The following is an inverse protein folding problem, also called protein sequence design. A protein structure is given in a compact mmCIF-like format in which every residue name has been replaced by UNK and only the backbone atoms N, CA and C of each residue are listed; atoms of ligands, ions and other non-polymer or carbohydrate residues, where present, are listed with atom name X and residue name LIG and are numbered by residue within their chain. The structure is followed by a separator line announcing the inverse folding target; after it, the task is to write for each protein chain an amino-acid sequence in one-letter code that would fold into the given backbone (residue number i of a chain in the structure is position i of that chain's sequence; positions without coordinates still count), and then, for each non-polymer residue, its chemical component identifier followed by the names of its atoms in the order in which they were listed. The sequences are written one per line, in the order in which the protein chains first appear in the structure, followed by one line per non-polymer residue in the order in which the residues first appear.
data_IF_483427105873
#
_entry.id   IF_483427105873
#
_cell.length_a   1.000
_cell.length_b   1.000
_cell.length_c   1.000
_cell.angle_alpha   90.00
_cell.angle_beta   90.00
_cell.angle_gamma   90.00
#
_symmetry.space_group_name_H-M   'P 1'
#
loop_
_entity.id
_entity.type
_entity.pdbx_description
1 polymer ?
#
# COMPACT_ATOMS: atom_id res chain seq x y z
N UNK A 1 -2.87 -31.21 14.31
CA UNK A 1 -2.74 -29.79 15.55
C UNK A 1 -2.47 -28.73 14.29
N UNK A 2 -2.88 -27.34 14.20
CA UNK A 2 -2.74 -26.36 13.84
C UNK A 2 -1.74 -25.80 15.01
N UNK A 3 -0.48 -25.63 14.20
CA UNK A 3 1.01 -25.32 14.78
C UNK A 3 0.88 -23.81 14.32
N UNK A 4 0.65 -23.06 15.32
CA UNK A 4 0.87 -21.25 15.11
C UNK A 4 2.00 -21.20 14.83
N UNK A 5 2.33 -19.82 13.77
CA UNK A 5 3.72 -19.51 13.75
C UNK A 5 4.20 -18.43 14.72
N UNK A 6 5.21 -18.66 15.78
CA UNK A 6 6.02 -18.08 17.07
C UNK A 6 7.65 -17.21 16.39
N UNK A 7 6.65 -15.47 16.56
CA UNK A 7 7.24 -14.82 15.74
C UNK A 7 8.14 -13.71 17.47
N UNK A 8 9.40 -13.98 16.86
CA UNK A 8 9.82 -13.00 17.53
C UNK A 8 10.31 -11.62 17.14
N UNK A 9 9.80 -10.36 17.56
CA UNK A 9 10.42 -9.48 16.87
C UNK A 9 11.12 -8.53 17.87
N UNK A 10 11.80 -7.28 17.49
CA UNK A 10 12.64 -6.42 18.13
C UNK A 10 12.32 -5.06 17.03
N UNK A 11 12.31 -3.61 17.86
CA UNK A 11 12.37 -2.65 17.23
C UNK A 11 12.99 -1.72 18.02
N UNK A 12 13.47 -0.54 17.28
CA UNK A 12 14.44 0.44 18.14
C UNK A 12 13.45 1.54 18.00
N UNK A 13 13.46 2.22 19.62
CA UNK A 13 12.72 3.72 19.63
C UNK A 13 13.62 4.77 20.10
N UNK A 14 13.79 5.55 19.66
CA UNK A 14 14.69 7.02 20.23
C UNK A 14 13.98 7.94 20.70
N UNK A 15 14.46 8.54 21.83
CA UNK A 15 13.88 9.29 22.60
C UNK A 15 13.36 9.38 23.55
N UNK A 16 13.10 7.74 24.04
CA UNK A 16 12.71 7.69 25.61
C UNK A 16 13.95 6.68 26.01
N UNK A 17 14.11 6.57 27.37
CA UNK A 17 14.29 5.79 28.52
C UNK A 17 13.47 4.98 28.95
N UNK A 18 13.34 3.64 28.50
CA UNK A 18 12.43 2.78 29.24
C UNK A 18 13.27 1.47 29.51
N UNK A 19 12.88 0.96 30.73
CA UNK A 19 13.61 -0.76 31.03
C UNK A 19 12.59 -1.11 32.38
N UNK A 20 11.35 -2.01 31.32
CA UNK A 20 10.67 -2.62 32.07
C UNK A 20 10.48 -4.01 31.09
N UNK A 21 9.15 -4.82 31.81
CA UNK A 21 9.24 -5.73 31.47
C UNK A 21 7.56 -5.92 31.46
N UNK A 22 6.61 -5.99 30.37
CA UNK A 22 5.47 -6.29 31.13
C UNK A 22 4.98 -7.45 30.61
N UNK A 23 4.40 -8.28 31.60
CA UNK A 23 4.11 -9.29 31.65
C UNK A 23 2.98 -9.58 32.25
N UNK A 24 1.68 -8.51 32.35
CA UNK A 24 0.31 -8.31 32.85
C UNK A 24 -0.31 -9.27 31.65
N UNK A 25 -0.66 -9.84 32.32
CA UNK A 25 -1.94 -10.61 31.07
C UNK A 25 -2.79 -9.67 30.87
N UNK A 26 -3.44 -8.88 31.61
CA UNK A 26 -4.57 -8.13 30.91
C UNK A 26 -4.35 -6.95 30.03
N UNK A 27 -3.22 -6.41 30.32
CA UNK A 27 -2.23 -5.85 29.14
C UNK A 27 -2.19 -6.16 28.08
N UNK A 28 -0.99 -7.31 28.00
CA UNK A 28 -1.20 -8.29 27.11
C UNK A 28 -2.20 -8.60 26.17
N UNK A 29 -2.83 -8.83 26.98
CA UNK A 29 -4.48 -9.29 25.79
C UNK A 29 -4.89 -8.15 25.64
N UNK A 30 -4.97 -6.66 25.75
CA UNK A 30 -5.42 -5.83 25.25
C UNK A 30 -4.72 -5.24 23.98
N UNK A 31 -3.46 -5.53 24.41
CA UNK A 31 -2.57 -5.57 22.72
C UNK A 31 -3.05 -6.42 22.08
N UNK A 32 -3.28 -7.83 22.08
CA UNK A 32 -3.58 -9.11 21.19
C UNK A 32 -4.43 -8.53 20.25
N UNK A 33 -4.86 -9.11 19.50
CA UNK A 33 -6.06 -9.14 18.42
C UNK A 33 -6.68 -11.00 18.21
N UNK A 34 -7.60 -11.17 17.80
CA UNK A 34 -8.13 -12.51 17.65
C UNK A 34 -7.49 -13.76 16.60
N UNK A 35 -6.23 -13.42 16.00
CA UNK A 35 -5.81 -13.84 15.04
C UNK A 35 -4.20 -13.91 15.96
N UNK A 36 -3.83 -12.83 16.79
CA UNK A 36 -2.57 -12.81 16.61
C UNK A 36 -1.69 -12.60 18.37
N UNK A 37 -1.65 -13.43 19.16
CA UNK A 37 -1.83 -13.11 20.27
C UNK A 37 0.05 -12.78 21.28
N UNK A 38 0.22 -11.89 21.51
CA UNK A 38 0.94 -11.06 22.36
C UNK A 38 1.76 -12.40 23.41
N UNK A 39 2.74 -12.98 24.10
CA UNK A 39 2.89 -13.47 24.89
C UNK A 39 3.75 -12.51 25.99
N UNK A 40 4.11 -11.73 25.35
CA UNK A 40 5.27 -10.78 26.39
C UNK A 40 6.03 -9.94 25.11
N UNK A 41 5.95 -8.42 26.17
CA UNK A 41 6.39 -7.48 25.54
C UNK A 41 7.86 -6.75 26.83
N UNK A 42 8.62 -6.61 26.45
CA UNK A 42 10.24 -6.18 26.53
C UNK A 42 10.78 -4.82 26.14
N UNK A 43 11.08 -4.10 26.86
CA UNK A 43 11.62 -2.74 26.97
C UNK A 43 12.92 -2.85 27.49
N UNK A 44 14.14 -2.74 26.67
CA UNK A 44 15.24 -2.35 27.55
C UNK A 44 15.99 -1.49 26.61
N UNK A 45 17.60 -0.57 27.46
CA UNK A 45 17.85 0.56 26.76
C UNK A 45 18.80 0.28 27.01
N UNK A 46 20.17 0.59 25.46
CA UNK A 46 21.09 0.59 25.06
C UNK A 46 22.19 1.72 25.79
N UNK A 47 23.07 1.88 25.55
CA UNK A 47 24.20 2.61 26.28
C UNK A 47 24.07 4.12 25.46
N UNK A 48 23.65 4.08 24.41
CA UNK A 48 23.32 5.19 23.66
C UNK A 48 21.93 5.92 23.80
N UNK A 49 21.06 5.62 24.66
CA UNK A 49 20.15 6.03 24.89
C UNK A 49 18.77 5.73 24.04
N UNK A 50 18.56 4.61 23.25
CA UNK A 50 17.89 4.20 22.51
C UNK A 50 17.52 2.69 23.27
N UNK A 51 16.18 2.98 22.94
CA UNK A 51 15.63 2.09 23.81
C UNK A 51 14.60 1.11 22.67
N UNK A 52 14.76 -0.81 23.31
CA UNK A 52 14.82 -1.64 22.44
C UNK A 52 12.92 -2.06 22.97
N UNK A 53 12.53 -2.21 22.04
CA UNK A 53 10.99 -2.57 22.24
C UNK A 53 10.84 -3.91 21.47
N UNK A 54 10.94 -5.02 22.39
CA UNK A 54 10.60 -6.49 21.93
C UNK A 54 9.61 -7.47 22.14
N UNK A 55 9.17 -8.39 21.93
CA UNK A 55 8.76 -9.54 22.36
C UNK A 55 8.46 -10.86 21.80
N UNK A 56 7.63 -11.09 21.90
CA UNK A 56 6.76 -12.66 21.23
C UNK A 56 5.77 -12.45 21.18
N UNK A 57 5.13 -12.50 19.55
CA UNK A 57 3.80 -12.97 19.50
C UNK A 57 3.33 -14.33 18.41
N UNK A 58 2.53 -15.44 19.12
CA UNK A 58 1.94 -16.38 18.09
C UNK A 58 0.42 -15.83 17.23
N UNK A 59 0.51 -16.42 16.11
CA UNK A 59 -0.20 -16.04 15.16
C UNK A 59 -0.54 -17.40 14.04
N UNK A 60 -1.80 -17.57 14.03
CA UNK A 60 -2.31 -18.53 12.64
C UNK A 60 -1.84 -18.14 11.23
N UNK A 61 -1.59 -17.24 11.11
CA UNK A 61 -1.39 -16.90 9.69
C UNK A 61 0.18 -15.73 9.53
N UNK A 62 1.06 -16.47 9.17
CA UNK A 62 2.91 -15.04 9.04
C UNK A 62 2.15 -14.13 8.22
N UNK A 63 1.42 -13.90 7.56
CA UNK A 63 1.01 -12.34 6.45
C UNK A 63 0.67 -11.49 7.92
N UNK A 64 -0.55 -11.81 8.30
CA UNK A 64 -1.39 -11.49 9.29
C UNK A 64 -0.31 -10.72 10.38
N UNK A 65 0.31 -11.82 10.98
CA UNK A 65 1.24 -11.81 12.53
C UNK A 65 2.27 -10.51 12.18
N UNK A 66 3.16 -10.72 10.54
CA UNK A 66 3.51 -9.38 10.34
C UNK A 66 3.10 -8.21 10.08
N UNK A 67 1.58 -7.90 9.57
CA UNK A 67 1.10 -6.94 9.80
C UNK A 67 0.55 -6.03 10.51
N UNK A 68 0.37 -7.06 12.24
CA UNK A 68 -0.07 -6.73 13.33
C UNK A 68 0.92 -6.36 14.32
N UNK A 69 2.44 -7.11 13.59
CA UNK A 69 3.74 -6.25 14.53
C UNK A 69 3.63 -5.18 14.68
N UNK A 70 4.05 -4.70 12.81
CA UNK A 70 4.47 -3.85 12.25
C UNK A 70 3.30 -2.54 12.25
N UNK A 71 2.44 -2.82 12.23
CA UNK A 71 1.14 -1.60 12.25
C UNK A 71 0.63 -1.85 13.42
N UNK A 72 -0.03 -2.33 14.00
CA UNK A 72 -1.13 -2.67 15.05
C UNK A 72 -0.65 -2.12 16.27
N UNK A 73 0.41 -3.04 16.69
CA UNK A 73 0.98 -3.13 18.36
C UNK A 73 2.09 -2.00 17.96
N UNK A 74 2.74 -1.92 16.67
CA UNK A 74 3.82 -0.48 16.72
C UNK A 74 3.05 0.27 17.57
N UNK A 75 1.68 1.05 16.49
CA UNK A 75 0.74 1.89 16.76
C UNK A 75 0.31 2.20 18.09
N UNK A 76 0.18 1.04 18.53
CA UNK A 76 -0.49 0.75 19.47
C UNK A 76 0.52 0.97 20.95
N UNK A 77 1.48 0.88 20.94
CA UNK A 77 2.77 1.41 21.53
C UNK A 77 3.00 2.83 21.51
N UNK A 78 3.64 3.28 20.34
CA UNK A 78 3.89 4.50 19.94
C UNK A 78 2.71 5.84 20.14
N UNK A 79 1.51 5.06 20.18
CA UNK A 79 0.52 6.05 21.17
C UNK A 79 0.03 6.03 22.59
N UNK A 80 0.80 5.05 23.38
CA UNK A 80 0.69 5.07 24.58
C UNK A 80 2.06 5.79 24.88
N UNK A 81 3.36 5.90 23.93
CA UNK A 81 4.58 6.34 24.58
C UNK A 81 3.96 8.18 24.49
N UNK A 82 3.26 8.25 23.45
CA UNK A 82 2.58 9.91 23.45
C UNK A 82 2.42 10.25 24.21
N UNK A 83 1.36 9.59 24.90
CA UNK A 83 0.88 10.53 25.93
C UNK A 83 1.42 10.69 27.35
N UNK A 84 2.52 10.06 26.91
CA UNK A 84 3.27 10.63 28.69
C UNK A 84 4.04 12.10 27.77
N UNK A 85 4.84 12.84 28.98
CA UNK A 85 5.74 13.85 28.71
C UNK A 85 7.25 13.68 28.00
N UNK A 86 7.40 13.18 26.71
CA UNK A 86 8.63 12.59 25.86
C UNK A 86 8.23 13.46 24.52
N UNK A 87 9.76 15.07 24.81
CA UNK A 87 9.55 15.84 23.99
C UNK A 87 9.74 15.46 22.27
N UNK A 88 10.54 13.92 22.28
CA UNK A 88 10.89 13.97 20.88
C UNK A 88 10.82 12.08 21.10
N UNK A 89 9.92 11.53 20.06
CA UNK A 89 9.92 10.24 20.00
C UNK A 89 10.10 9.90 18.66
N UNK A 90 11.21 8.79 17.91
CA UNK A 90 11.15 8.29 16.68
C UNK A 90 11.44 6.70 16.90
N UNK A 91 10.67 5.95 16.20
CA UNK A 91 10.13 4.52 16.26
C UNK A 91 11.19 4.45 14.68
N UNK A 92 12.42 3.46 14.73
CA UNK A 92 12.83 3.09 13.34
C UNK A 92 12.26 1.83 12.78
N UNK A 93 12.48 2.22 11.27
CA UNK A 93 11.58 1.51 10.26
C UNK A 93 11.83 0.11 10.27
N UNK A 94 13.70 -0.16 10.81
CA UNK A 94 13.98 -1.46 10.86
C UNK A 94 13.69 -2.15 11.67
N UNK A 95 12.54 -3.19 11.72
CA UNK A 95 12.12 -4.19 12.52
C UNK A 95 12.90 -5.30 12.39
N UNK A 96 13.22 -6.30 13.28
CA UNK A 96 14.02 -7.63 13.48
C UNK A 96 12.57 -8.75 13.53
N UNK A 97 12.53 -9.31 12.79
CA UNK A 97 11.98 -10.40 13.62
C UNK A 97 12.07 -11.46 12.76
N UNK A 98 11.65 -12.64 13.53
CA UNK A 98 12.39 -13.87 13.43
C UNK A 98 11.23 -14.54 13.92
N UNK A 99 11.14 -16.22 13.20
CA UNK A 99 10.27 -17.28 12.99
C UNK A 99 11.33 -18.41 14.18
N UNK A 100 10.61 -18.02 15.36
CA UNK A 100 11.56 -18.96 16.36
C UNK A 100 11.39 -20.30 15.84
N UNK A 101 9.55 -21.47 15.66
CA UNK A 101 9.49 -22.76 15.41
C UNK A 101 9.21 -22.82 13.71
N UNK A 102 10.97 -22.16 13.00
CA UNK A 102 10.64 -22.63 11.58
C UNK A 102 11.12 -23.88 11.18
N UNK A 103 11.36 -24.98 11.95
CA UNK A 103 11.89 -26.42 11.81
C UNK A 103 10.58 -26.63 11.65
N UNK A 104 10.15 -26.50 12.70
CA UNK A 104 7.98 -27.37 13.20
C UNK A 104 7.39 -26.60 12.01
N UNK A 105 7.87 -25.60 11.68
CA UNK A 105 6.40 -24.95 10.92
C UNK A 105 6.99 -25.86 9.15
N UNK A 106 7.80 -26.30 8.91
CA UNK A 106 9.00 -26.94 7.75
C UNK A 106 8.53 -28.38 7.74
N UNK A 107 8.05 -29.16 9.13
CA UNK A 107 7.95 -30.41 8.94
C UNK A 107 6.46 -30.64 9.18
N UNK A 108 5.35 -29.58 9.05
CA UNK A 108 4.27 -29.16 9.30
C UNK A 108 3.75 -28.85 7.60
N UNK A 109 4.90 -28.93 6.85
CA UNK A 109 3.94 -27.98 5.33
C UNK A 109 3.73 -26.95 5.36
N UNK A 110 4.21 -26.00 6.23
CA UNK A 110 3.49 -24.47 6.45
C UNK A 110 4.12 -23.81 5.90
N UNK A 111 3.99 -22.69 4.75
CA UNK A 111 4.77 -21.67 4.18
C UNK A 111 5.58 -20.78 5.43
N UNK A 112 6.94 -20.88 5.15
CA UNK A 112 7.83 -20.04 5.86
C UNK A 112 8.13 -18.92 5.08
N UNK A 113 8.07 -17.78 5.47
CA UNK A 113 8.58 -16.26 4.96
C UNK A 113 9.11 -15.34 5.69
N UNK A 114 10.52 -15.41 5.20
CA UNK A 114 11.24 -14.94 6.37
C UNK A 114 11.24 -13.37 6.09
N UNK A 115 10.99 -12.33 7.63
CA UNK A 115 11.01 -11.20 7.26
C UNK A 115 11.69 -10.32 6.85
N UNK A 116 12.65 -10.74 6.42
CA UNK A 116 13.96 -9.74 5.60
C UNK A 116 13.76 -9.65 4.39
N UNK A 117 12.72 -10.44 4.23
CA UNK A 117 12.09 -10.17 2.30
C UNK A 117 10.55 -8.99 2.73
N UNK A 118 10.52 -8.27 3.46
CA UNK A 118 9.53 -7.50 3.22
C UNK A 118 9.41 -6.15 3.90
N UNK A 119 11.27 -6.04 4.34
CA UNK A 119 11.42 -4.78 5.43
C UNK A 119 13.29 -4.14 5.11
N UNK A 120 12.69 -3.70 3.47
CA UNK A 120 13.78 -3.00 2.89
C UNK A 120 13.73 -2.17 3.60
N UNK A 121 14.91 -1.36 4.63
CA UNK A 121 14.78 0.35 5.09
C UNK A 121 14.91 1.03 4.06
N UNK A 122 13.95 2.52 4.26
CA UNK A 122 14.02 3.22 3.55
C UNK A 122 13.89 4.71 4.02
N UNK A 123 14.97 5.76 3.94
CA UNK A 123 14.82 7.00 4.05
C UNK A 123 14.61 8.17 3.27
N UNK A 124 13.08 8.42 3.42
CA UNK A 124 12.62 8.92 2.21
C UNK A 124 13.15 10.80 1.78
N UNK A 125 13.48 11.06 0.97
CA UNK A 125 13.77 12.34 0.57
C UNK A 125 12.25 13.33 0.91
N UNK A 126 12.17 14.19 1.66
CA UNK A 126 11.66 14.78 2.47
C UNK A 126 11.16 15.83 1.25
N UNK A 127 10.12 16.24 0.52
CA UNK A 127 9.55 17.32 0.08
C UNK A 127 9.09 18.13 1.08
N UNK A 128 8.98 19.00 1.05
CA UNK A 128 8.73 20.23 1.93
C UNK A 128 7.30 20.72 1.59
N UNK A 129 6.28 20.10 2.34
CA UNK A 129 4.31 19.96 1.92
C UNK A 129 4.50 21.68 3.31
N UNK A 130 3.71 22.66 2.43
CA UNK A 130 2.95 23.37 2.67
C UNK A 130 2.34 23.12 4.10
N UNK A 131 2.63 23.40 5.28
CA UNK A 131 1.60 23.57 6.46
C UNK A 131 0.11 23.32 6.52
N UNK A 132 -0.25 24.25 5.63
CA UNK A 132 -1.52 24.08 5.47
C UNK A 132 -2.11 22.89 4.56
N UNK A 133 -1.77 22.60 3.81
CA UNK A 133 -2.18 21.62 2.62
C UNK A 133 -1.76 20.03 3.65
N UNK A 134 -0.93 19.82 4.23
CA UNK A 134 -1.13 18.99 5.22
C UNK A 134 -2.08 19.36 6.37
N UNK A 135 -2.45 19.83 7.00
CA UNK A 135 -3.27 20.54 8.11
C UNK A 135 -4.65 20.36 7.17
N UNK A 136 -5.37 20.48 6.11
CA UNK A 136 -6.29 20.24 4.89
C UNK A 136 -6.20 18.74 4.89
N UNK A 137 -5.38 17.95 4.92
CA UNK A 137 -5.32 16.92 4.62
C UNK A 137 -5.50 15.70 6.04
N UNK A 138 -5.06 16.13 7.13
CA UNK A 138 -4.89 15.48 8.52
C UNK A 138 -6.47 15.93 8.57
N UNK A 139 -6.92 17.21 8.73
CA UNK A 139 -8.74 17.36 9.23
C UNK A 139 -9.45 16.50 8.71
N UNK A 140 -8.44 16.60 7.18
CA UNK A 140 -9.97 15.09 5.88
C UNK A 140 -9.67 13.60 6.94
N UNK A 141 -8.30 12.87 6.97
CA UNK A 141 -8.06 11.87 7.82
C UNK A 141 -8.89 11.52 9.03
N UNK A 142 -8.69 12.47 10.05
CA UNK A 142 -9.44 12.76 11.17
C UNK A 142 -10.87 12.60 11.09
N UNK A 143 -11.69 12.65 10.26
CA UNK A 143 -13.13 13.01 10.21
C UNK A 143 -13.70 11.49 9.53
N UNK A 144 -13.21 11.05 8.75
CA UNK A 144 -13.28 9.57 7.89
C UNK A 144 -12.58 7.99 8.17
N UNK A 145 -12.07 8.20 9.18
CA UNK A 145 -10.82 7.20 9.36
C UNK A 145 -10.67 5.93 9.48
N UNK A 146 -12.38 5.10 9.48
CA UNK A 146 -12.38 3.69 9.47
C UNK A 146 -12.67 3.41 7.84
N UNK A 147 -13.12 4.43 6.91
CA UNK A 147 -13.60 4.11 5.23
C UNK A 147 -12.28 3.82 4.51
N UNK A 148 -11.28 4.31 5.10
CA UNK A 148 -9.95 4.52 3.97
C UNK A 148 -8.99 3.51 4.05
N UNK A 149 -8.46 3.08 5.48
CA UNK A 149 -7.53 2.38 6.34
C UNK A 149 -6.72 1.83 4.62
N UNK A 150 -7.52 0.39 4.28
CA UNK A 150 -7.14 -0.14 3.12
C UNK A 150 -6.67 0.23 2.17
N UNK A 151 -6.66 1.65 2.00
CA UNK A 151 -6.45 2.50 0.79
C UNK A 151 -5.00 2.63 0.98
N UNK A 152 -4.83 3.46 2.52
CA UNK A 152 -3.59 4.06 3.19
C UNK A 152 -2.72 2.86 3.28
N UNK A 153 -3.05 1.45 3.57
CA UNK A 153 -2.34 0.35 3.74
C UNK A 153 -1.58 -0.12 2.30
N UNK A 154 -2.58 0.12 1.11
CA UNK A 154 -2.00 -0.50 0.13
C UNK A 154 -1.39 0.45 -0.77
N UNK A 155 -1.29 2.01 -0.20
CA UNK A 155 -0.84 2.75 -1.08
C UNK A 155 0.77 2.94 -0.59
N UNK A 156 1.18 2.67 1.14
CA UNK A 156 2.40 2.19 1.71
C UNK A 156 2.97 1.46 1.27
N UNK A 157 2.62 0.01 0.95
CA UNK A 157 2.60 -1.10 0.38
C UNK A 157 3.09 -0.22 -0.70
N UNK A 158 2.81 0.23 -1.84
CA UNK A 158 3.54 0.26 -3.22
C UNK A 158 5.09 1.30 -3.36
N UNK A 159 5.53 1.74 -1.72
CA UNK A 159 6.78 2.57 -1.98
C UNK A 159 7.58 1.91 -1.36
N UNK A 160 7.37 0.45 -0.59
CA UNK A 160 8.25 -0.75 0.19
C UNK A 160 8.75 -1.43 -0.48
N UNK A 161 8.22 -1.76 -1.85
CA UNK A 161 8.84 -2.50 -2.61
C UNK A 161 10.26 -2.41 -3.79
N UNK A 162 10.92 -2.52 -2.98
CA UNK A 162 12.43 -2.85 -4.11
C UNK A 162 13.52 -3.57 -3.27
N UNK A 163 14.60 -4.41 -3.53
CA UNK A 163 15.54 -5.13 -3.28
C UNK A 163 16.18 -4.18 -2.91
N UNK A 164 16.84 -4.52 -1.58
CA UNK A 164 17.67 -3.75 -0.61
C UNK A 164 19.40 -3.95 -1.33
N UNK A 165 19.72 -5.02 -1.97
CA UNK A 165 21.21 -5.45 -2.37
C UNK A 165 21.02 -5.04 -3.76
N UNK A 166 20.32 -4.98 -4.67
CA UNK A 166 20.09 -5.32 -5.98
C UNK A 166 19.81 -3.14 -6.33
N UNK A 167 18.60 -2.89 -5.17
CA UNK A 167 18.24 -1.73 -5.80
C UNK A 167 16.63 -2.13 -6.99
N UNK A 168 16.23 -0.91 -7.94
CA UNK A 168 14.88 -1.57 -8.15
C UNK A 168 15.04 -2.23 -9.43
N UNK A 169 14.88 -3.27 -8.85
CA UNK A 169 14.91 -4.31 -10.12
C UNK A 169 13.71 -4.09 -11.04
N UNK A 170 13.49 -5.08 -12.14
CA UNK A 170 12.79 -4.51 -13.20
C UNK A 170 11.37 -5.52 -12.67
N UNK A 171 11.40 -6.35 -11.78
CA UNK A 171 9.97 -6.91 -11.40
C UNK A 171 9.31 -6.62 -10.67
N UNK A 172 9.83 -5.10 -9.67
CA UNK A 172 9.62 -4.47 -8.45
C UNK A 172 8.57 -3.27 -9.22
N UNK A 173 8.95 -3.07 -10.50
CA UNK A 173 7.97 -1.87 -10.89
C UNK A 173 6.37 -2.48 -11.47
N UNK A 174 6.09 -3.59 -11.74
CA UNK A 174 4.92 -4.52 -11.89
C UNK A 174 4.72 -4.85 -10.52
N UNK A 175 4.81 -5.46 -9.56
CA UNK A 175 4.48 -5.67 -8.27
C UNK A 175 4.14 -4.24 -7.75
N UNK A 176 5.04 -3.09 -7.81
CA UNK A 176 4.44 -1.77 -7.17
C UNK A 176 3.52 -1.24 -8.17
N UNK A 177 3.51 -1.85 -9.18
CA UNK A 177 1.77 -1.68 -9.84
C UNK A 177 0.45 -2.23 -9.91
N UNK A 178 1.06 -3.55 -9.72
CA UNK A 178 -0.43 -4.22 -8.99
C UNK A 178 -0.71 -3.90 -7.24
N UNK A 179 0.30 -3.45 -6.49
CA UNK A 179 -0.35 -2.99 -5.03
C UNK A 179 -1.19 -2.05 -4.83
N UNK A 180 -0.67 -0.99 -6.42
CA UNK A 180 -1.00 0.22 -6.22
C UNK A 180 -2.76 -0.13 -6.76
N UNK A 181 -2.86 -0.74 -7.57
CA UNK A 181 -3.96 -1.14 -8.40
C UNK A 181 -4.78 -1.74 -6.90
N UNK A 182 -4.69 -2.71 -5.95
CA UNK A 182 -5.27 -2.92 -4.96
C UNK A 182 -5.30 -1.64 -4.20
N UNK A 183 -4.60 -1.23 -4.07
CA UNK A 183 -5.21 0.56 -3.21
C UNK A 183 -6.40 1.06 -4.11
N UNK A 184 -6.20 1.29 -5.44
CA UNK A 184 -7.46 2.00 -6.64
C UNK A 184 -8.45 1.03 -5.79
N UNK A 185 -8.23 -0.49 -6.16
CA UNK A 185 -9.71 -1.07 -5.88
C UNK A 185 -10.26 -0.76 -4.61
N UNK A 186 -9.63 -0.82 -3.05
CA UNK A 186 -9.85 -0.69 -2.11
C UNK A 186 -10.69 1.25 -2.27
N UNK A 187 -10.20 1.95 -3.08
CA UNK A 187 -10.87 3.17 -2.90
C UNK A 187 -12.03 3.15 -3.85
N UNK A 188 -12.10 2.48 -5.11
CA UNK A 188 -13.79 2.92 -5.85
C UNK A 188 -14.53 2.02 -5.00
N UNK A 189 -13.72 0.48 -4.24
CA UNK A 189 -14.98 0.27 -3.29
C UNK A 189 -15.53 0.54 -2.41
N UNK A 190 -15.19 1.76 -1.50
CA UNK A 190 -15.63 2.63 -0.42
C UNK A 190 -16.78 3.74 -1.36
N UNK A 191 -16.11 4.42 -2.42
CA UNK A 191 -16.76 4.95 -3.15
C UNK A 191 -18.37 4.73 -3.81
N UNK A 192 -18.07 3.41 -4.41
CA UNK A 192 -19.53 2.39 -4.90
C UNK A 192 -19.79 1.48 -3.93
N UNK A 193 -19.96 1.52 -2.89
CA UNK A 193 -20.16 0.45 -1.47
C UNK A 193 -21.42 0.16 -1.89
N UNK A 194 -22.58 1.09 -2.32
CA UNK A 194 -23.80 1.03 -2.17
C UNK A 194 -24.55 0.33 -3.85
N UNK A 195 -23.71 0.32 -4.99
CA UNK A 195 -24.02 0.33 -6.13
C UNK A 195 -23.52 -1.20 -6.63
N UNK A 196 -24.63 -1.45 -7.31
CA UNK A 196 -24.44 -3.01 -7.68
C UNK A 196 -23.87 -2.61 -9.13
N UNK A 197 -22.53 -3.30 -10.00
CA UNK A 197 -22.02 -2.60 -11.09
C UNK A 197 -22.11 -4.27 -11.66
N UNK A 198 -22.12 -4.48 -13.04
CA UNK A 198 -21.99 -5.57 -14.09
C UNK A 198 -20.44 -5.95 -14.30
N UNK A 199 -19.46 -5.35 -14.04
CA UNK A 199 -18.29 -5.82 -13.98
C UNK A 199 -17.39 -4.32 -13.77
N UNK A 200 -16.14 -4.84 -13.16
CA UNK A 200 -15.30 -3.83 -12.85
C UNK A 200 -15.03 -2.86 -13.59
N UNK A 201 -14.74 -2.96 -15.18
CA UNK A 201 -14.73 -2.41 -16.39
C UNK A 201 -15.68 -0.94 -15.88
N UNK A 202 -16.37 -1.52 -15.53
CA UNK A 202 -17.96 -0.64 -15.58
C UNK A 202 -17.84 0.13 -14.33
N UNK A 203 -17.43 -0.21 -13.31
CA UNK A 203 -16.89 0.70 -12.15
C UNK A 203 -15.68 1.89 -12.39
N UNK A 204 -15.04 1.20 -13.44
CA UNK A 204 -13.81 2.44 -13.57
C UNK A 204 -14.59 3.21 -14.86
N UNK A 205 -14.88 2.86 -15.62
CA UNK A 205 -15.79 3.89 -16.60
C UNK A 205 -16.82 4.75 -16.12
N UNK A 206 -17.26 4.86 -14.35
CA UNK A 206 -18.02 5.46 -13.77
C UNK A 206 -17.31 6.32 -12.93
N UNK A 207 -16.18 5.59 -12.46
CA UNK A 207 -15.28 6.63 -11.86
C UNK A 207 -14.73 7.74 -12.43
N UNK A 208 -14.21 6.81 -13.64
CA UNK A 208 -13.58 8.44 -14.92
C UNK A 208 -14.65 9.43 -15.08
N UNK A 209 -16.15 9.48 -14.51
CA UNK A 209 -16.67 10.59 -15.01
C UNK A 209 -16.57 11.10 -13.59
N UNK A 210 -15.59 11.02 -12.28
CA UNK A 210 -15.90 11.75 -11.37
C UNK A 210 -15.02 13.17 -11.65
N UNK A 211 -15.67 14.64 -10.92
CA UNK A 211 -15.25 15.48 -11.35
C UNK A 211 -13.90 15.77 -11.18
N UNK A 212 -12.98 15.20 -10.18
CA UNK A 212 -12.11 15.15 -9.66
C UNK A 212 -11.25 14.48 -10.41
N UNK A 213 -11.57 13.31 -11.32
CA UNK A 213 -10.77 12.31 -11.93
C UNK A 213 -10.71 13.32 -13.55
N UNK A 214 -11.55 14.18 -14.05
CA UNK A 214 -11.74 14.81 -15.14
C UNK A 214 -10.48 15.98 -14.47
N UNK A 215 -10.56 16.59 -13.77
CA UNK A 215 -9.57 17.89 -13.16
C UNK A 215 -8.23 17.46 -12.97
N UNK A 216 -8.36 16.56 -12.35
CA UNK A 216 -7.08 15.51 -12.56
C UNK A 216 -6.36 15.78 -13.90
N UNK A 217 -6.65 14.59 -14.76
CA UNK A 217 -6.30 14.48 -16.19
C UNK A 217 -6.19 16.01 -16.74
N UNK A 218 -7.08 16.47 -16.42
CA UNK A 218 -7.10 18.09 -17.02
C UNK A 218 -5.49 18.33 -16.57
N UNK A 219 -5.29 18.78 -15.15
CA UNK A 219 -4.04 19.01 -14.53
C UNK A 219 -2.90 18.66 -15.00
N UNK A 220 -3.07 16.97 -15.05
CA UNK A 220 -1.53 16.39 -15.62
C UNK A 220 -1.28 16.08 -17.06
N UNK A 221 -2.19 16.62 -18.08
CA UNK A 221 -1.69 16.51 -19.04
C UNK A 221 -0.34 16.96 -19.75
N UNK A 222 0.01 18.25 -19.39
CA UNK A 222 0.91 18.90 -19.68
C UNK A 222 2.28 17.87 -19.07
N UNK A 223 2.02 17.98 -18.03
CA UNK A 223 3.24 16.93 -16.94
C UNK A 223 3.57 15.75 -17.03
N UNK A 224 2.45 14.95 -17.23
CA UNK A 224 2.06 13.45 -17.78
C UNK A 224 1.96 13.38 -19.02
N UNK A 225 1.72 14.50 -20.12
CA UNK A 225 1.49 13.81 -21.49
C UNK A 225 2.21 12.57 -22.24
N UNK A 226 3.39 12.61 -21.84
CA UNK A 226 4.38 11.17 -22.64
C UNK A 226 3.68 10.17 -21.91
N UNK A 227 3.38 9.87 -20.90
CA UNK A 227 2.74 8.71 -20.43
C UNK A 227 1.57 8.51 -20.50
N UNK A 228 0.78 9.64 -21.10
CA UNK A 228 -0.90 8.97 -21.92
C UNK A 228 -0.22 8.70 -23.16
N UNK A 229 0.38 9.07 -24.06
CA UNK A 229 1.07 8.79 -25.60
C UNK A 229 1.62 7.22 -25.06
N UNK A 230 2.35 6.92 -24.31
CA UNK A 230 2.83 5.81 -24.20
C UNK A 230 1.99 4.38 -24.23
N UNK A 231 1.14 5.00 -23.04
CA UNK A 231 -0.55 4.09 -23.58
C UNK A 231 -1.41 4.07 -24.65
N UNK A 232 -1.30 5.08 -25.13
CA UNK A 232 -1.58 5.06 -26.58
C UNK A 232 -1.15 4.42 -27.66
N UNK A 233 -0.06 3.96 -27.26
CA UNK A 233 0.86 3.61 -28.59
C UNK A 233 0.96 1.80 -27.80
N UNK A 234 0.27 1.65 -27.30
CA UNK A 234 0.83 0.43 -26.67
C UNK A 234 -0.11 -1.02 -26.81
N UNK A 235 -0.63 -0.86 -27.69
CA UNK A 235 -1.83 -1.78 -28.33
C UNK A 235 -2.83 -2.65 -27.08
N UNK A 236 -3.01 -2.09 -26.36
CA UNK A 236 -3.91 -2.62 -25.29
C UNK A 236 -5.23 -2.74 -25.48
N UNK A 237 -5.65 -4.19 -25.03
CA UNK A 237 -7.20 -4.79 -25.73
C UNK A 237 -7.70 -5.20 -24.04
N UNK A 238 -9.28 -4.89 -24.16
CA UNK A 238 -9.87 -5.52 -23.44
C UNK A 238 -11.25 -5.79 -23.84
N UNK A 239 -11.30 -7.19 -23.80
CA UNK A 239 -12.50 -7.90 -23.74
C UNK A 239 -13.67 -7.45 -23.24
N UNK A 240 -14.52 -7.44 -24.18
CA UNK A 240 -16.00 -6.62 -23.53
C UNK A 240 -17.20 -7.73 -24.10
N UNK A 241 -17.71 -8.18 -22.90
CA UNK A 241 -18.76 -9.67 -22.71
C UNK A 241 -19.81 -9.21 -23.47
N UNK A 242 -20.57 -8.32 -23.42
CA UNK A 242 -21.62 -7.21 -23.58
C UNK A 242 -21.82 -7.13 -25.11
N UNK A 243 -20.57 -6.61 -25.74
CA UNK A 243 -20.40 -6.32 -27.35
C UNK A 243 -19.84 -7.22 -27.91
N UNK A 244 -19.30 -8.52 -27.01
CA UNK A 244 -18.62 -10.00 -27.53
C UNK A 244 -17.48 -9.55 -28.73
N UNK A 245 -16.62 -8.62 -28.44
CA UNK A 245 -15.45 -7.89 -28.74
C UNK A 245 -14.58 -7.30 -28.04
N UNK A 246 -13.51 -7.68 -28.88
CA UNK A 246 -12.12 -7.13 -28.18
C UNK A 246 -11.91 -5.67 -28.49
N UNK A 247 -11.51 -4.55 -27.82
CA UNK A 247 -11.93 -3.13 -28.24
C UNK A 247 -10.30 -2.67 -27.66
N UNK A 248 -9.50 -2.03 -28.76
CA UNK A 248 -8.05 -1.46 -28.70
C UNK A 248 -8.20 -0.56 -27.94
N UNK A 249 -8.35 -0.33 -27.00
CA UNK A 249 -7.96 1.21 -25.65
C UNK A 249 -7.05 1.97 -25.96
N UNK A 250 -5.80 1.83 -26.48
CA UNK A 250 -4.95 2.62 -26.32
C UNK A 250 -5.45 3.03 -27.71
N UNK A 251 -5.74 2.62 -29.05
CA UNK A 251 -6.60 3.07 -30.11
C UNK A 251 -7.54 3.95 -29.61
N UNK A 252 -8.16 3.80 -28.57
CA UNK A 252 -9.40 4.59 -28.40
C UNK A 252 -9.03 6.03 -27.68
N UNK A 253 -8.05 6.10 -26.87
CA UNK A 253 -7.20 6.86 -26.03
C UNK A 253 -6.65 7.53 -27.11
N UNK A 254 -5.57 7.13 -28.05
CA UNK A 254 -4.85 7.95 -28.97
C UNK A 254 -6.00 8.77 -29.74
N UNK A 255 -7.14 8.29 -30.00
CA UNK A 255 -7.99 9.12 -31.09
C UNK A 255 -8.58 10.26 -30.17
N UNK A 256 -9.30 10.05 -28.74
CA UNK A 256 -9.71 11.20 -27.59
C UNK A 256 -8.58 11.61 -26.92
N UNK A 257 -7.03 11.72 -27.23
CA UNK A 257 -6.10 12.78 -26.88
C UNK A 257 -5.61 13.75 -28.21
N UNK A 258 -6.54 13.00 -29.46
CA UNK A 258 -6.40 14.06 -30.79
C UNK A 258 -7.47 14.77 -30.70
N UNK A 259 -8.73 14.41 -30.11
CA UNK A 259 -9.63 15.09 -30.02
C UNK A 259 -10.25 16.17 -28.81
N UNK A 260 -9.03 15.88 -27.79
CA UNK A 260 -8.61 16.98 -26.80
C UNK A 260 -9.95 16.84 -25.56
N UNK A 261 -10.37 15.31 -25.58
CA UNK A 261 -11.81 14.90 -25.13
C UNK A 261 -11.32 14.85 -23.38
N UNK A 262 -11.45 15.96 -22.96
CA UNK A 262 -10.97 15.35 -21.57
C UNK A 262 -11.87 14.25 -21.02
N UNK A 263 -13.42 13.77 -20.99
CA UNK A 263 -13.73 12.98 -20.48
C UNK A 263 -13.59 11.55 -21.01
N UNK A 264 -13.44 11.18 -22.27
CA UNK A 264 -12.87 10.16 -23.30
C UNK A 264 -11.16 10.14 -23.13
N UNK A 265 -10.41 11.23 -22.42
CA UNK A 265 -9.13 11.03 -21.93
C UNK A 265 -9.00 10.42 -20.75
N UNK A 266 -9.63 10.81 -19.82
CA UNK A 266 -9.87 9.95 -18.26
C UNK A 266 -10.15 8.78 -18.20
N UNK A 267 -11.39 8.14 -19.39
CA UNK A 267 -11.96 6.90 -19.28
C UNK A 267 -11.28 6.17 -20.11
N UNK A 268 -10.16 6.16 -20.62
CA UNK A 268 -9.29 5.18 -21.95
C UNK A 268 -8.17 5.45 -20.95
N UNK A 269 -7.87 6.43 -20.39
CA UNK A 269 -6.74 6.47 -19.57
C UNK A 269 -6.55 5.28 -18.54
N UNK A 270 -7.72 5.26 -17.64
CA UNK A 270 -7.98 4.78 -16.73
C UNK A 270 -8.23 3.00 -17.20
N UNK A 271 -8.65 2.62 -18.10
CA UNK A 271 -9.18 1.18 -18.69
C UNK A 271 -7.90 0.71 -19.69
N UNK A 272 -6.70 1.84 -20.39
CA UNK A 272 -5.76 1.34 -20.46
C UNK A 272 -4.98 0.82 -18.97
N UNK A 273 -5.04 1.63 -18.03
CA UNK A 273 -4.57 1.02 -16.50
C UNK A 273 -4.97 -0.37 -16.19
N UNK A 274 -6.71 -0.03 -16.42
CA UNK A 274 -6.69 -1.66 -16.21
C UNK A 274 -6.39 -2.83 -16.85
N UNK A 275 -6.74 -2.38 -18.09
CA UNK A 275 -5.85 -3.46 -19.53
C UNK A 275 -4.33 -3.87 -19.19
N UNK A 276 -3.51 -3.29 -18.50
CA UNK A 276 -2.05 -3.43 -17.79
C UNK A 276 -2.38 -4.01 -16.99
N UNK A 277 -2.71 -3.58 -15.86
CA UNK A 277 -3.00 -5.23 -14.78
C UNK A 277 -3.56 -6.27 -14.91
N UNK A 278 -4.41 -6.31 -15.77
CA UNK A 278 -5.45 -7.70 -16.58
C UNK A 278 -4.44 -8.37 -17.54
N UNK A 279 -3.86 -7.90 -18.17
CA UNK A 279 -2.34 -8.31 -19.38
C UNK A 279 -1.32 -9.27 -19.11
N UNK A 280 -1.25 -9.77 -17.87
CA UNK A 280 0.10 -10.38 -16.72
C UNK A 280 0.50 -11.39 -17.80
N UNK A 281 0.07 -11.73 -18.92
CA UNK A 281 -0.09 -13.30 -19.94
C UNK A 281 1.06 -13.02 -21.16
N UNK A 282 0.62 -12.02 -21.71
CA UNK A 282 0.51 -11.26 -22.99
C UNK A 282 1.18 -10.35 -23.86
N UNK A 283 2.74 -10.33 -23.91
CA UNK A 283 3.35 -9.93 -24.38
C UNK A 283 4.88 -9.99 -24.00
N UNK A 284 5.88 -9.14 -24.07
CA UNK A 284 7.76 -9.02 -24.02
C UNK A 284 7.66 -8.88 -22.39
N UNK A 285 8.28 -9.36 -21.55
CA UNK A 285 8.49 -8.52 -20.38
C UNK A 285 8.82 -7.47 -20.74
N UNK A 286 9.86 -6.53 -21.10
CA UNK A 286 10.45 -5.55 -20.98
C UNK A 286 8.89 -4.26 -21.83
N UNK A 287 7.86 -4.62 -22.99
CA UNK A 287 6.87 -3.81 -22.68
C UNK A 287 6.30 -4.08 -21.14
N UNK A 288 6.23 -4.99 -20.77
CA UNK A 288 5.04 -4.67 -19.53
C UNK A 288 5.91 -4.48 -18.47
N UNK A 289 7.20 -4.27 -18.45
CA UNK A 289 7.45 -3.61 -17.03
C UNK A 289 7.33 -1.99 -17.42
N UNK A 290 7.76 -1.49 -18.70
CA UNK A 290 7.62 -0.42 -19.41
C UNK A 290 6.58 0.59 -18.93
N UNK A 291 5.37 -0.31 -19.31
CA UNK A 291 3.92 0.15 -18.82
C UNK A 291 3.53 0.06 -17.67
N UNK A 292 3.98 -1.00 -16.53
CA UNK A 292 3.67 -0.81 -15.15
C UNK A 292 4.15 0.07 -14.47
N UNK A 293 5.68 1.18 -15.27
CA UNK A 293 6.19 2.37 -14.54
C UNK A 293 5.24 3.56 -15.08
N UNK A 294 4.65 3.50 -16.71
CA UNK A 294 3.84 4.44 -16.98
C UNK A 294 2.66 4.42 -16.32
N UNK A 295 2.12 3.51 -15.72
CA UNK A 295 0.58 3.88 -14.99
C UNK A 295 0.51 3.90 -13.73
N UNK A 296 2.01 3.45 -12.63
CA UNK A 296 2.28 3.88 -11.45
C UNK A 296 2.34 5.68 -11.23
N UNK A 297 2.90 6.11 -12.57
CA UNK A 297 3.58 7.07 -12.28
C UNK A 297 1.68 8.18 -12.69
N UNK A 298 0.50 7.63 -13.39
CA UNK A 298 -0.64 8.34 -13.94
C UNK A 298 -1.53 7.90 -12.29
N UNK A 299 -1.41 6.41 -12.42
CA UNK A 299 -2.50 6.37 -10.84
C UNK A 299 -1.99 6.21 -9.62
N UNK A 300 -1.10 6.77 -8.74
CA UNK A 300 -0.84 7.13 -7.46
C UNK A 300 -0.84 8.36 -7.43
N UNK A 301 -0.57 9.17 -7.99
CA UNK A 301 -1.00 10.83 -7.82
C UNK A 301 -2.70 10.88 -8.32
N UNK A 302 -3.35 10.24 -8.85
CA UNK A 302 -4.84 10.22 -8.97
C UNK A 302 -5.49 9.46 -7.73
N UNK A 303 -4.99 8.31 -7.30
CA UNK A 303 -5.45 7.61 -5.96
C UNK A 303 -5.36 9.00 -4.46
N UNK A 304 -4.14 9.96 -4.68
CA UNK A 304 -4.39 10.49 -3.59
C UNK A 304 -5.13 11.75 -3.79
N UNK A 305 -5.05 12.21 -5.29
CA UNK A 305 -6.31 13.18 -5.21
C UNK A 305 -7.49 12.70 -4.84
N UNK A 306 -7.81 11.87 -4.90
CA UNK A 306 -9.27 10.89 -4.93
C UNK A 306 -9.53 11.26 -3.08
N UNK A 307 -8.95 10.02 -2.51
CA UNK A 307 -8.32 10.41 -1.38
C UNK A 307 -8.67 12.24 -0.32
N UNK A 308 -8.23 13.17 -1.49
CA UNK A 308 -8.42 14.77 -1.00
C UNK A 308 -9.33 15.51 -1.51
N UNK A 309 -10.23 14.28 -2.41
CA UNK A 309 -11.61 15.20 -2.71
C UNK A 309 -12.86 14.13 -2.00
N UNK A 310 -12.55 13.16 -1.47
CA UNK A 310 -13.55 12.46 -0.68
C UNK A 310 -14.23 13.38 0.44
N UNK A 311 -13.88 14.60 0.59
CA UNK A 311 -14.96 16.00 1.42
C UNK A 311 -15.48 16.75 1.04
#
# INVERSE_FOLDING_TARGET
MNISYKLKFEFKIRGCEIRDIIEDKNILESLSDEHNIINEICFTCDRNKTTLFSGRVESEDILDGYRFLLYDLRTKILKSLLLTDIDFLEFQDNAEIIIENEKELRLHNKQIFPNYIMFGTIAPTIKCINKEVLKNAMETIINDNKIYEEVFFWLYMTDTVANIDEGITQFDNIIRYRLLWTAFNSLYNIRFRNKKYKSEKFKIEEFAKEKFVLDYFRSIYDDKRSCLYDLARSNLHLYYKDKRRNVNISHELKNSLNKNSNEDIAKYSLLCLYSIRNGLVHGNLGDVLYLSRKAYILLKPLIIKALLYSN
#
